data_IF_543985931627
#
_entry.id   IF_543985931627
#
_cell.length_a   1.000
_cell.length_b   1.000
_cell.length_c   1.000
_cell.angle_alpha   90.00
_cell.angle_beta   90.00
_cell.angle_gamma   90.00
#
_symmetry.space_group_name_H-M   'P 1'
#
loop_
_entity.id
_entity.type
_entity.pdbx_description
1 polymer ?
#
# COMPACT_ATOMS: atom_id res chain seq x y z
N UNK A 1 -25.16 -16.60 -14.92
CA UNK A 1 -24.22 -15.27 -15.54
C UNK A 1 -22.89 -14.91 -15.39
N UNK A 2 -22.61 -14.16 -16.48
CA UNK A 2 -21.28 -13.93 -16.10
C UNK A 2 -20.82 -12.68 -14.70
N UNK A 3 -21.28 -13.61 -13.61
CA UNK A 3 -21.42 -12.58 -12.66
C UNK A 3 -19.96 -11.78 -12.24
N UNK A 4 -18.82 -12.53 -12.76
CA UNK A 4 -17.64 -12.34 -11.86
C UNK A 4 -16.98 -10.99 -12.95
N UNK A 5 -17.50 -10.72 -13.95
CA UNK A 5 -16.71 -9.71 -14.95
C UNK A 5 -16.77 -7.91 -14.27
N UNK A 6 -18.39 -7.78 -13.82
CA UNK A 6 -18.41 -6.44 -13.31
C UNK A 6 -17.28 -6.42 -11.53
N UNK A 7 -17.28 -7.44 -10.77
CA UNK A 7 -16.30 -7.42 -9.65
C UNK A 7 -14.73 -7.24 -10.17
N UNK A 8 -14.12 -8.44 -11.10
CA UNK A 8 -13.06 -8.23 -11.76
C UNK A 8 -12.97 -7.00 -12.51
N UNK A 9 -13.92 -6.09 -13.02
CA UNK A 9 -13.18 -4.53 -13.58
C UNK A 9 -13.34 -3.78 -12.62
N UNK A 10 -14.30 -3.41 -11.44
CA UNK A 10 -13.87 -2.59 -10.93
C UNK A 10 -12.86 -2.84 -9.73
N UNK A 11 -12.53 -3.79 -9.37
CA UNK A 11 -11.35 -4.46 -8.76
C UNK A 11 -9.91 -3.60 -9.25
N UNK A 12 -9.82 -4.02 -11.03
CA UNK A 12 -9.13 -3.30 -11.52
C UNK A 12 -8.96 -2.19 -11.63
N UNK A 13 -9.79 -1.25 -11.73
CA UNK A 13 -9.93 0.33 -11.58
C UNK A 13 -9.78 0.96 -10.28
N UNK A 14 -10.13 0.09 -9.24
CA UNK A 14 -9.69 1.12 -7.94
C UNK A 14 -8.19 0.60 -7.84
N UNK A 15 -7.92 -0.82 -8.01
CA UNK A 15 -6.46 -1.17 -7.68
C UNK A 15 -5.40 -0.47 -8.88
N UNK A 16 -5.77 -0.16 -9.84
CA UNK A 16 -4.37 0.33 -11.28
C UNK A 16 -4.70 1.85 -10.75
N UNK A 17 -5.57 2.59 -10.18
CA UNK A 17 -5.86 3.81 -10.29
C UNK A 17 -4.77 3.83 -8.86
N UNK A 18 -4.76 3.27 -7.44
CA UNK A 18 -4.62 2.88 -6.56
C UNK A 18 -2.76 2.68 -6.60
N UNK A 19 -2.38 1.75 -7.63
CA UNK A 19 -1.55 1.75 -7.88
C UNK A 19 -0.43 2.53 -8.28
N UNK A 20 -0.83 3.91 -9.31
CA UNK A 20 -0.43 4.89 -10.06
C UNK A 20 0.02 5.92 -9.18
N UNK A 21 -0.93 6.13 -7.80
CA UNK A 21 -1.08 7.48 -6.64
C UNK A 21 -0.08 7.22 -6.05
N UNK A 22 0.06 5.36 -5.57
CA UNK A 22 0.95 5.26 -4.52
C UNK A 22 2.44 4.97 -4.71
N UNK A 23 2.38 4.75 -6.42
CA UNK A 23 3.77 4.56 -7.03
C UNK A 23 4.62 6.20 -7.45
N UNK A 24 3.87 6.97 -7.50
CA UNK A 24 4.03 8.78 -7.97
C UNK A 24 4.46 9.33 -6.48
N UNK A 25 3.32 8.52 -5.27
CA UNK A 25 4.16 9.46 -3.52
C UNK A 25 5.06 8.74 -3.47
N UNK A 26 5.36 7.46 -3.85
CA UNK A 26 7.19 6.91 -3.05
C UNK A 26 8.09 7.47 -3.51
N UNK A 27 8.04 7.97 -5.53
CA UNK A 27 8.32 8.39 -5.94
C UNK A 27 8.89 9.77 -5.64
N UNK A 28 7.87 10.73 -5.18
CA UNK A 28 7.75 11.92 -4.85
C UNK A 28 8.88 11.86 -3.44
N UNK A 29 8.44 10.67 -2.32
CA UNK A 29 8.68 10.90 -1.37
C UNK A 29 10.73 10.22 -0.98
N UNK A 30 10.85 9.54 -2.29
CA UNK A 30 12.33 9.30 -2.27
C UNK A 30 13.42 10.65 -2.74
N UNK A 31 12.57 11.53 -4.19
CA UNK A 31 12.85 12.43 -4.46
C UNK A 31 13.61 13.99 -3.47
N UNK A 32 12.33 14.04 -2.67
CA UNK A 32 12.23 15.37 -2.25
C UNK A 32 13.33 15.64 -0.74
N UNK A 33 14.11 16.34 -0.86
CA UNK A 33 14.91 16.39 0.52
C UNK A 33 14.86 16.27 1.75
N UNK A 34 13.45 17.12 1.53
CA UNK A 34 12.79 17.39 2.98
C UNK A 34 12.45 16.37 3.39
N UNK A 35 11.82 15.12 2.94
CA UNK A 35 11.47 14.16 3.21
C UNK A 35 12.70 13.40 3.58
N UNK A 36 14.07 13.21 3.49
CA UNK A 36 15.03 12.31 3.77
C UNK A 36 15.19 12.12 5.41
N UNK A 37 13.99 12.52 6.15
CA UNK A 37 13.94 12.18 7.62
C UNK A 37 13.19 10.94 7.92
N UNK A 38 13.23 9.99 8.91
CA UNK A 38 12.71 8.98 9.12
C UNK A 38 10.96 8.80 9.25
N UNK A 39 9.84 9.67 9.22
CA UNK A 39 8.64 9.85 8.63
C UNK A 39 8.57 10.19 7.41
N UNK A 40 9.49 10.70 6.47
CA UNK A 40 9.55 10.40 5.03
C UNK A 40 10.30 8.86 4.43
N UNK A 41 10.82 8.54 5.50
CA UNK A 41 11.14 6.88 4.83
C UNK A 41 10.14 6.22 5.07
N UNK A 42 9.36 6.05 6.44
CA UNK A 42 8.09 5.56 6.59
C UNK A 42 6.94 5.58 5.38
N UNK A 43 6.59 6.97 5.42
CA UNK A 43 5.88 7.26 4.03
C UNK A 43 6.16 6.72 2.74
N UNK A 44 7.70 6.74 2.29
CA UNK A 44 7.67 6.14 1.26
C UNK A 44 7.42 4.38 1.44
N UNK A 45 7.99 3.19 2.57
CA UNK A 45 7.82 2.57 2.84
C UNK A 45 6.48 1.64 2.73
N UNK A 46 5.63 2.95 3.19
CA UNK A 46 4.19 2.48 3.10
C UNK A 46 3.38 2.75 1.88
N UNK A 47 3.61 3.83 0.95
CA UNK A 47 3.29 4.08 -0.48
C UNK A 47 3.81 2.90 -1.26
N UNK A 48 5.23 2.44 -0.89
CA UNK A 48 5.38 1.15 -1.99
C UNK A 48 4.66 -0.02 -1.40
N UNK A 49 4.37 0.13 -0.40
CA UNK A 49 3.76 -1.18 0.25
C UNK A 49 2.03 -1.51 -0.32
N UNK A 50 1.56 -0.33 -0.29
CA UNK A 50 0.15 -0.19 -1.09
C UNK A 50 0.39 -0.05 -2.23
N UNK A 51 1.18 0.32 -3.19
CA UNK A 51 1.19 -0.01 -4.54
C UNK A 51 1.31 -1.34 -5.01
N UNK A 52 1.96 -2.51 -3.73
CA UNK A 52 1.85 -3.89 -4.53
C UNK A 52 1.05 -4.26 -4.27
N UNK A 53 0.06 -3.77 -2.78
CA UNK A 53 -1.01 -4.20 -2.49
C UNK A 53 -1.80 -4.20 -3.54
N UNK A 54 -2.02 -3.00 -4.98
CA UNK A 54 -2.74 -2.67 -5.52
C UNK A 54 -2.40 -3.09 -6.59
N UNK A 55 -1.50 -3.47 -7.17
CA UNK A 55 -0.70 -4.81 -8.09
C UNK A 55 -1.04 -5.94 -8.07
N UNK A 56 -1.45 -6.37 -6.86
CA UNK A 56 -1.20 -7.91 -6.47
C UNK A 56 -2.72 -7.76 -6.95
N UNK A 57 -3.76 -7.02 -6.56
CA UNK A 57 -5.14 -6.90 -6.86
C UNK A 57 -5.45 -6.57 -8.40
N UNK A 58 -4.66 -6.08 -8.84
CA UNK A 58 -4.99 -5.62 -10.60
C UNK A 58 -4.49 -6.76 -11.47
N UNK A 59 -3.86 -7.08 -10.94
CA UNK A 59 -2.73 -8.13 -11.78
C UNK A 59 -3.05 -9.92 -11.68
N UNK A 60 -3.41 -10.00 -10.08
CA UNK A 60 -3.54 -11.29 -9.64
C UNK A 60 -5.08 -11.89 -9.56
N UNK A 61 -5.66 -11.20 -8.35
CA UNK A 61 -7.04 -11.13 -8.62
C UNK A 61 -7.48 -10.37 -9.16
N UNK A 62 -7.91 -9.35 -9.86
CA UNK A 62 -9.03 -9.03 -10.91
C UNK A 62 -8.71 -10.09 -12.33
N UNK A 63 -7.46 -10.48 -12.78
CA UNK A 63 -8.01 -11.28 -13.97
C UNK A 63 -8.33 -13.08 -13.51
N UNK A 64 -7.89 -13.32 -12.34
CA UNK A 64 -8.83 -14.62 -11.77
C UNK A 64 -10.11 -14.31 -11.86
N UNK A 65 -10.56 -13.24 -11.68
CA UNK A 65 -11.98 -13.05 -11.08
C UNK A 65 -12.55 -13.06 -12.49
N UNK A 66 -12.00 -12.06 -13.38
CA UNK A 66 -12.63 -11.79 -14.80
C UNK A 66 -12.58 -12.93 -15.74
N UNK A 67 -11.85 -13.92 -15.46
CA UNK A 67 -11.49 -14.98 -16.60
C UNK A 67 -11.88 -16.39 -15.78
N UNK A 68 -12.10 -16.35 -14.69
CA UNK A 68 -12.71 -17.16 -13.95
C UNK A 68 -11.57 -18.62 -13.63
N UNK A 69 -10.39 -18.39 -13.93
CA UNK A 69 -8.92 -19.19 -14.09
C UNK A 69 -8.91 -20.07 -12.90
N UNK A 70 -9.12 -21.56 -12.28
CA UNK A 70 -9.17 -22.38 -11.56
C UNK A 70 -7.81 -22.74 -10.96
N UNK A 71 -6.54 -22.45 -12.31
CA UNK A 71 -5.61 -22.71 -11.55
C UNK A 71 -5.17 -21.13 -10.68
N UNK A 72 -5.22 -20.12 -10.65
CA UNK A 72 -5.13 -19.22 -9.82
C UNK A 72 -5.84 -19.22 -8.81
N UNK A 73 -6.99 -19.47 -8.87
CA UNK A 73 -7.93 -20.19 -7.54
C UNK A 73 -7.22 -21.07 -6.72
N UNK A 74 -6.36 -22.02 -7.22
CA UNK A 74 -6.26 -23.20 -6.51
C UNK A 74 -4.49 -22.70 -5.74
N UNK A 75 -3.78 -21.82 -6.47
CA UNK A 75 -2.41 -21.47 -5.96
C UNK A 75 -3.21 -19.59 -5.09
N UNK A 76 -4.15 -19.06 -4.96
CA UNK A 76 -4.45 -17.75 -4.02
C UNK A 76 -4.29 -18.02 -2.95
N UNK A 77 -4.20 -18.98 -2.16
CA UNK A 77 -3.07 -19.02 -1.18
C UNK A 77 -2.38 -18.26 -0.55
N UNK A 78 -1.06 -18.86 -1.93
CA UNK A 78 0.04 -18.31 -1.35
C UNK A 78 0.30 -16.72 -1.85
N UNK A 79 -0.97 -16.66 -2.68
CA UNK A 79 -1.07 -14.52 -3.22
C UNK A 79 -1.47 -13.77 -1.80
N UNK A 80 -2.43 -14.44 -1.20
CA UNK A 80 -3.53 -14.08 0.27
C UNK A 80 -2.16 -14.05 1.28
N UNK A 81 -1.47 -15.03 1.41
CA UNK A 81 -0.27 -14.69 2.26
C UNK A 81 0.59 -13.78 2.16
N UNK A 82 1.20 -13.58 0.86
CA UNK A 82 1.76 -12.80 0.65
C UNK A 82 1.20 -11.27 1.04
N UNK A 83 -0.26 -10.93 0.24
CA UNK A 83 -0.94 -9.68 0.09
C UNK A 83 -0.92 -9.81 1.88
N UNK A 84 -1.17 -10.41 2.50
CA UNK A 84 -1.47 -10.15 4.17
C UNK A 84 -0.20 -9.71 4.71
N UNK A 85 0.76 -10.37 4.60
CA UNK A 85 2.08 -9.84 4.78
C UNK A 85 2.58 -8.43 4.58
N UNK A 86 1.94 -7.77 3.11
CA UNK A 86 2.05 -6.35 3.20
C UNK A 86 1.07 -5.30 3.39
N UNK A 87 0.03 -5.86 3.34
CA UNK A 87 -0.92 -5.71 4.42
C UNK A 87 -0.55 -4.98 6.01
N UNK A 88 -0.24 -6.02 6.68
CA UNK A 88 0.42 -6.10 7.93
C UNK A 88 1.49 -4.97 7.95
N UNK A 89 2.50 -4.84 7.16
CA UNK A 89 3.77 -4.04 6.82
C UNK A 89 3.06 -2.64 6.65
N UNK A 90 1.69 -2.59 6.23
CA UNK A 90 1.54 -1.05 5.98
C UNK A 90 0.41 -0.54 6.80
N UNK A 91 0.23 -1.22 7.71
CA UNK A 91 -0.90 -0.85 8.93
C UNK A 91 -0.30 -0.85 9.78
N UNK A 92 0.75 -1.21 10.30
CA UNK A 92 2.32 -0.75 11.04
C UNK A 92 2.60 0.48 10.72
N UNK A 93 3.22 0.55 9.80
CA UNK A 93 3.97 1.96 9.26
C UNK A 93 3.24 3.20 9.24
N UNK A 94 1.18 2.93 9.07
CA UNK A 94 0.55 3.86 9.18
C UNK A 94 0.20 4.24 10.52
N UNK A 95 0.35 3.03 11.61
CA UNK A 95 0.04 3.28 12.78
C UNK A 95 1.59 3.93 13.75
N UNK A 96 2.42 3.92 13.05
CA UNK A 96 3.91 4.58 13.38
C UNK A 96 4.49 6.54 12.94
N UNK A 97 3.36 6.50 11.59
CA UNK A 97 3.09 7.78 11.10
C UNK A 97 1.85 8.23 12.30
N UNK A 98 0.92 8.07 12.69
CA UNK A 98 -0.10 8.62 13.47
C UNK A 98 0.19 8.76 14.77
N UNK A 99 1.50 7.85 15.31
CA UNK A 99 2.31 8.33 16.31
C UNK A 99 3.28 9.44 16.35
N UNK A 100 4.05 9.19 15.37
CA UNK A 100 4.52 10.56 15.11
C UNK A 100 4.21 12.18 14.80
N UNK A 101 2.94 11.99 14.22
CA UNK A 101 2.34 13.19 14.41
C UNK A 101 1.75 13.15 15.75
N UNK A 102 0.88 12.83 16.25
CA UNK A 102 0.63 12.51 17.57
C UNK A 102 1.70 12.93 18.64
N UNK A 103 2.76 12.71 18.62
CA UNK A 103 4.07 12.76 19.62
C UNK A 103 4.23 14.61 18.75
N UNK A 104 4.87 14.90 17.85
CA UNK A 104 4.59 15.96 17.37
C UNK A 104 3.88 17.44 17.85
N UNK A 105 2.48 16.87 18.36
CA UNK A 105 1.60 17.62 18.02
C UNK A 105 1.26 18.15 20.20
N UNK A 106 1.61 16.79 20.59
CA UNK A 106 1.47 16.60 21.95
C UNK A 106 2.40 17.05 22.69
N UNK A 107 3.54 16.82 22.08
CA UNK A 107 5.18 17.41 22.64
C UNK A 107 5.83 17.84 21.78
N UNK A 108 5.61 19.49 21.51
CA UNK A 108 6.24 19.94 20.56
C UNK A 108 7.59 20.88 20.94
N UNK A 109 7.94 20.79 22.19
CA UNK A 109 9.35 21.36 22.73
C UNK A 109 10.27 19.99 23.02
N UNK A 110 9.55 18.75 22.80
CA UNK A 110 10.35 17.70 23.02
C UNK A 110 10.85 16.77 21.51
N UNK A 111 10.38 17.14 20.77
CA UNK A 111 10.53 17.09 19.22
C UNK A 111 11.24 17.51 18.53
N UNK A 112 12.07 18.54 18.49
CA UNK A 112 13.10 19.05 18.01
C UNK A 112 14.25 18.45 18.52
N UNK A 113 14.48 17.76 19.96
CA UNK A 113 15.47 17.42 20.63
C UNK A 113 15.52 15.81 19.66
N UNK A 114 14.82 15.35 19.88
CA UNK A 114 14.54 13.81 19.39
C UNK A 114 14.83 13.20 17.95
N UNK A 115 14.08 14.33 17.13
CA UNK A 115 14.01 13.87 15.90
C UNK A 115 14.32 14.69 14.75
N UNK A 116 16.08 15.51 15.25
CA UNK A 116 16.72 16.21 14.30
C UNK A 116 17.41 15.48 12.66
#
# INVERSE_FOLDING_TARGET
>A
MPDGRIPGSVIFLISFSGMLCNTIVAMFSHKMRSLKNPFGRLLASQATGEALLCATFAFYWSPMVFFDVSFMKERSNLAGIALLIFYDICTFSHLFIALNRMCAICMPLRYSTIFR
#
